data_IF_737300814002
#
_entry.id   IF_737300814002
#
_cell.length_a   1.000
_cell.length_b   1.000
_cell.length_c   1.000
_cell.angle_alpha   90.00
_cell.angle_beta   90.00
_cell.angle_gamma   90.00
#
_symmetry.space_group_name_H-M   'P 1'
#
loop_
_entity.id
_entity.type
_entity.pdbx_description
1 polymer ?
#
# COMPACT_ATOMS: atom_id res chain seq x y z
N UNK A 1 49.51 8.54 9.21
CA UNK A 1 50.36 8.41 10.77
C UNK A 1 49.18 9.81 11.52
N UNK A 2 48.96 8.95 12.34
CA UNK A 2 48.44 9.92 13.48
C UNK A 2 47.21 8.44 13.78
N UNK A 3 46.75 7.96 15.24
CA UNK A 3 45.97 7.26 15.16
C UNK A 3 45.09 7.86 16.56
N UNK A 4 43.77 7.92 16.55
CA UNK A 4 43.03 8.01 17.54
C UNK A 4 42.15 7.05 18.10
N UNK A 5 42.83 6.46 19.24
CA UNK A 5 41.85 5.32 19.98
C UNK A 5 40.56 6.11 21.08
N UNK A 6 40.08 5.69 21.20
CA UNK A 6 39.10 5.57 22.13
C UNK A 6 37.83 4.22 22.62
N UNK A 7 37.83 3.71 23.71
CA UNK A 7 37.28 2.62 24.38
C UNK A 7 36.05 2.95 24.54
N UNK A 8 35.41 2.25 24.43
CA UNK A 8 34.10 1.75 25.34
C UNK A 8 33.72 1.09 26.75
N UNK A 9 33.43 1.38 27.61
CA UNK A 9 32.71 0.58 28.57
C UNK A 9 31.39 -0.30 28.20
N UNK A 10 31.41 -1.39 28.83
CA UNK A 10 30.25 -2.35 28.92
C UNK A 10 29.56 -1.35 29.83
N UNK A 11 27.52 -1.61 29.56
CA UNK A 11 26.62 -1.25 30.82
C UNK A 11 26.11 -3.12 30.58
N UNK A 12 25.63 -3.44 31.95
CA UNK A 12 25.36 -5.03 31.78
C UNK A 12 23.67 -4.83 32.64
N UNK A 13 22.93 -6.11 32.02
CA UNK A 13 22.25 -6.45 32.75
C UNK A 13 21.57 -6.37 33.56
N UNK A 14 20.08 -6.54 34.32
CA UNK A 14 19.21 -6.81 34.40
C UNK A 14 18.05 -6.04 35.23
N UNK A 15 16.70 -6.85 34.33
CA UNK A 15 16.02 -7.72 35.02
C UNK A 15 14.58 -7.29 36.15
N UNK A 16 13.61 -7.38 36.18
CA UNK A 16 12.56 -7.55 36.89
C UNK A 16 11.40 -6.32 37.31
N UNK A 17 10.51 -6.33 37.24
CA UNK A 17 9.40 -7.37 37.27
C UNK A 17 7.88 -6.56 37.48
N UNK A 18 7.06 -7.97 37.29
CA UNK A 18 5.54 -7.54 37.02
C UNK A 18 4.44 -6.93 37.96
N UNK A 19 3.22 -6.96 38.18
CA UNK A 19 2.89 -5.70 39.74
C UNK A 19 1.75 -6.26 39.81
N UNK A 20 1.01 -5.64 40.96
CA UNK A 20 0.00 -6.01 41.42
C UNK A 20 -1.19 -5.36 41.05
N UNK A 21 -2.37 -5.79 41.66
CA UNK A 21 -3.53 -5.30 41.42
C UNK A 21 -4.35 -5.14 42.56
N UNK A 22 -5.50 -3.79 42.21
CA UNK A 22 -6.33 -3.50 43.29
C UNK A 22 -7.37 -2.50 42.71
N UNK A 23 -8.50 -2.54 43.45
CA UNK A 23 -9.36 -3.61 43.94
C UNK A 23 -10.68 -2.52 44.26
N UNK A 24 -12.30 -2.99 44.40
CA UNK A 24 -12.94 -3.02 45.28
C UNK A 24 -13.56 -1.76 44.58
N UNK A 25 -15.10 -1.37 44.33
CA UNK A 25 -16.57 -2.08 45.11
C UNK A 25 -17.57 -1.80 44.06
N UNK A 26 -18.47 -2.58 44.09
CA UNK A 26 -19.75 -2.70 44.37
C UNK A 26 -20.28 -1.51 45.03
N UNK A 27 -21.97 -1.22 44.84
CA UNK A 27 -23.28 -1.92 44.76
C UNK A 27 -23.90 -0.39 44.42
N UNK A 28 -25.12 -0.34 45.03
CA UNK A 28 -26.48 -0.81 43.89
C UNK A 28 -27.40 0.87 44.04
N UNK A 29 -28.83 0.34 43.34
CA UNK A 29 -29.95 0.40 43.44
C UNK A 29 -30.73 2.15 43.38
N UNK A 30 -31.47 1.75 42.92
CA UNK A 30 -32.74 2.50 43.69
C UNK A 30 -33.75 3.11 42.01
N UNK A 31 -34.96 1.93 41.58
CA UNK A 31 -36.11 1.96 41.96
C UNK A 31 -37.42 2.77 41.96
N UNK A 32 -38.06 2.63 40.88
CA UNK A 32 -39.75 3.28 40.86
C UNK A 32 -40.36 4.18 40.86
N UNK A 33 -41.12 4.60 40.69
CA UNK A 33 -42.31 4.97 40.79
C UNK A 33 -43.54 4.76 39.77
N UNK A 34 -44.70 3.94 39.66
CA UNK A 34 -45.98 3.55 38.90
C UNK A 34 -46.31 4.83 39.03
N UNK A 35 -47.68 4.94 38.08
CA UNK A 35 -48.77 5.62 37.84
C UNK A 35 -49.62 5.33 36.29
N UNK A 36 -50.85 4.73 36.82
CA UNK A 36 -51.94 4.35 36.01
C UNK A 36 -53.56 4.68 36.97
N UNK A 37 -53.94 5.44 36.23
CA UNK A 37 -55.23 5.24 35.92
C UNK A 37 -56.32 5.99 34.64
N UNK A 38 -56.26 4.96 33.79
CA UNK A 38 -57.79 4.74 33.04
C UNK A 38 -58.78 5.20 32.55
N UNK A 39 -59.88 4.90 31.63
CA UNK A 39 -61.13 5.31 30.97
C UNK A 39 -61.22 6.58 29.88
N UNK A 40 -61.98 6.64 29.30
CA UNK A 40 -62.88 5.63 27.92
C UNK A 40 -62.64 6.35 26.91
N UNK A 41 -62.78 5.51 25.67
CA UNK A 41 -63.41 5.79 24.08
C UNK A 41 -63.84 7.33 23.67
N UNK A 42 -63.15 7.42 22.50
CA UNK A 42 -63.62 8.15 21.18
C UNK A 42 -62.84 6.69 19.95
N UNK A 43 -63.84 6.97 19.03
CA UNK A 43 -63.83 5.98 17.62
C UNK A 43 -64.05 7.68 17.14
N UNK A 44 -62.34 7.64 16.56
CA UNK A 44 -61.99 8.42 15.58
C UNK A 44 -60.92 8.43 14.37
N UNK A 45 -61.10 8.03 13.39
CA UNK A 45 -59.95 8.28 12.03
C UNK A 45 -58.38 7.49 12.19
N UNK A 46 -58.19 6.50 11.10
CA UNK A 46 -57.04 6.42 10.69
C UNK A 46 -55.98 7.56 10.08
N UNK A 47 -55.10 7.91 10.64
CA UNK A 47 -54.16 8.40 9.90
C UNK A 47 -52.91 7.43 10.08
N UNK A 48 -52.58 6.85 9.26
CA UNK A 48 -51.36 6.06 9.27
C UNK A 48 -50.19 6.90 8.90
N UNK A 49 -49.42 7.78 9.81
CA UNK A 49 -48.28 8.14 9.73
C UNK A 49 -47.09 7.40 9.60
N UNK A 50 -47.02 6.84 7.87
CA UNK A 50 -45.93 6.29 7.76
C UNK A 50 -44.26 7.02 7.81
N UNK A 51 -43.89 7.44 8.90
CA UNK A 51 -42.60 7.77 9.00
C UNK A 51 -41.80 6.53 8.12
N UNK A 52 -41.44 7.71 6.94
CA UNK A 52 -40.18 7.74 5.76
C UNK A 52 -38.53 7.65 6.85
N UNK A 53 -38.38 6.52 7.66
CA UNK A 53 -36.82 6.14 7.86
C UNK A 53 -36.22 6.07 6.57
N UNK A 54 -35.64 7.34 6.32
CA UNK A 54 -34.64 7.56 5.09
C UNK A 54 -33.26 6.64 5.52
N UNK A 55 -33.40 5.38 5.51
CA UNK A 55 -31.81 4.97 5.85
C UNK A 55 -30.94 5.10 4.73
N UNK A 56 -29.97 6.12 5.33
CA UNK A 56 -29.29 6.82 4.58
C UNK A 56 -28.10 5.44 4.63
N UNK A 57 -27.83 4.27 4.10
CA UNK A 57 -27.05 3.36 3.64
C UNK A 57 -25.98 4.11 3.17
N UNK A 58 -24.93 4.42 4.37
CA UNK A 58 -23.71 5.17 4.00
C UNK A 58 -23.00 3.65 3.01
N UNK A 59 -23.31 4.18 2.10
CA UNK A 59 -22.17 2.71 1.23
C UNK A 59 -20.78 2.46 1.62
N UNK A 60 -20.77 2.28 3.31
CA UNK A 60 -18.88 1.75 3.41
C UNK A 60 -18.92 0.86 2.72
N UNK A 61 -18.21 1.06 1.53
CA UNK A 61 -17.53 0.01 0.30
C UNK A 61 -16.63 -0.86 1.20
N UNK A 62 -17.61 -2.47 1.21
CA UNK A 62 -16.49 -3.44 2.40
C UNK A 62 -15.64 -3.85 1.33
N UNK A 63 -14.54 -4.84 1.86
CA UNK A 63 -13.67 -5.41 1.45
C UNK A 63 -14.28 -5.89 0.26
N UNK A 64 -13.77 -5.86 -1.12
CA UNK A 64 -13.81 -7.22 -2.17
C UNK A 64 -13.60 -8.61 -1.52
N UNK A 65 -14.28 -9.41 -2.24
CA UNK A 65 -13.90 -10.90 -1.78
C UNK A 65 -12.83 -11.32 -2.97
N UNK A 66 -13.81 -10.74 -4.10
CA UNK A 66 -12.55 -11.16 -5.57
C UNK A 66 -12.36 -9.61 -5.63
N UNK A 67 -11.20 -9.75 -6.52
CA UNK A 67 -11.29 -8.08 -7.28
C UNK A 67 -11.10 -8.55 -8.66
N UNK A 68 -12.12 -7.76 -9.59
CA UNK A 68 -12.01 -7.88 -11.24
C UNK A 68 -11.53 -7.17 -11.95
N UNK A 69 -11.12 -6.84 -12.88
CA UNK A 69 -10.63 -5.88 -13.82
C UNK A 69 -11.08 -4.73 -13.50
N UNK A 70 -12.89 -4.68 -13.80
CA UNK A 70 -13.07 -3.26 -14.05
C UNK A 70 -13.13 -2.56 -12.40
N UNK A 71 -12.57 -3.60 -11.39
CA UNK A 71 -12.64 -2.74 -9.91
C UNK A 71 -11.11 -1.85 -9.87
N UNK A 72 -10.44 -2.73 -10.84
CA UNK A 72 -8.86 -1.84 -10.80
C UNK A 72 -8.90 -0.82 -11.84
N UNK A 73 -9.62 -0.67 -12.68
CA UNK A 73 -10.08 0.77 -14.15
C UNK A 73 -10.06 2.17 -13.76
N UNK A 74 -8.91 2.93 -13.56
CA UNK A 74 -9.19 4.36 -13.41
C UNK A 74 -6.90 4.74 -12.82
N UNK A 75 -6.96 5.64 -12.36
CA UNK A 75 -6.31 6.12 -11.52
C UNK A 75 -6.03 5.95 -10.12
N UNK A 76 -5.21 5.74 -9.95
CA UNK A 76 -4.42 5.41 -8.11
C UNK A 76 -3.51 5.88 -7.83
N UNK A 77 -3.35 6.59 -6.77
CA UNK A 77 -2.05 7.41 -6.15
C UNK A 77 -1.65 6.94 -4.92
N UNK A 78 -0.15 7.10 -4.37
CA UNK A 78 0.13 7.07 -3.13
C UNK A 78 -0.55 8.22 -2.68
N UNK A 79 -1.21 7.99 -1.31
CA UNK A 79 -1.68 9.51 -0.42
C UNK A 79 -0.85 10.02 0.23
N UNK A 80 0.11 9.66 0.31
CA UNK A 80 1.31 10.16 0.93
C UNK A 80 2.79 9.36 0.53
N UNK A 81 3.94 10.32 1.04
CA UNK A 81 5.30 9.77 0.72
C UNK A 81 5.34 8.63 1.49
N UNK A 82 5.69 7.54 0.95
CA UNK A 82 5.94 6.51 1.03
C UNK A 82 7.83 6.12 1.75
N UNK A 83 7.38 5.59 2.47
CA UNK A 83 8.79 5.26 3.29
C UNK A 83 9.22 3.62 3.43
N UNK A 84 10.33 3.16 2.51
CA UNK A 84 10.19 1.53 2.46
C UNK A 84 11.73 1.51 2.99
N UNK A 85 11.39 0.61 4.06
CA UNK A 85 12.61 0.30 5.02
C UNK A 85 13.66 -0.18 3.86
N UNK A 86 15.00 0.21 3.86
CA UNK A 86 16.14 -0.62 3.91
C UNK A 86 16.55 -1.82 4.42
N UNK A 87 17.68 -2.50 4.09
CA UNK A 87 18.19 -3.81 5.19
C UNK A 87 19.05 -3.18 5.88
N UNK A 88 19.73 -1.80 5.19
CA UNK A 88 20.84 -1.04 6.05
C UNK A 88 20.33 -0.20 7.45
N UNK A 89 19.21 -0.29 7.74
CA UNK A 89 18.09 0.80 8.80
C UNK A 89 18.07 2.07 8.04
N UNK A 90 18.00 2.28 6.54
CA UNK A 90 17.86 3.40 6.04
C UNK A 90 16.24 3.34 5.51
N UNK A 91 15.79 4.37 4.48
CA UNK A 91 14.60 4.26 4.02
C UNK A 91 14.58 4.95 2.70
N UNK A 92 14.48 3.95 1.55
CA UNK A 92 13.72 4.94 0.24
C UNK A 92 12.55 5.20 0.93
N UNK A 93 12.28 6.39 -0.48
CA UNK A 93 11.08 7.45 -0.17
C UNK A 93 10.60 7.41 -1.86
N UNK A 94 8.79 7.12 -1.45
CA UNK A 94 9.02 6.68 -2.81
C UNK A 94 7.22 7.52 -2.83
N UNK A 95 6.90 7.54 -4.69
CA UNK A 95 5.24 7.63 -4.68
C UNK A 95 4.72 6.64 -5.66
N UNK A 96 3.87 5.97 -6.08
CA UNK A 96 3.30 4.91 -6.74
C UNK A 96 2.11 5.90 -8.00
N UNK A 97 2.12 6.06 -8.85
CA UNK A 97 1.19 6.54 -10.13
C UNK A 97 1.09 5.62 -10.56
N UNK A 98 -0.15 4.66 -10.07
CA UNK A 98 -0.95 3.91 -11.21
C UNK A 98 -2.08 4.72 -12.64
N UNK A 99 -2.38 4.11 -13.57
CA UNK A 99 -3.04 4.34 -14.57
C UNK A 99 -3.25 3.02 -14.84
N UNK A 100 -4.60 2.29 -15.02
CA UNK A 100 -5.32 1.10 -15.02
C UNK A 100 -6.28 1.06 -15.65
N UNK A 101 -6.25 0.06 -16.86
CA UNK A 101 -7.35 -0.52 -18.01
C UNK A 101 -8.15 -2.13 -17.50
N UNK A 102 -8.98 -2.30 -17.87
CA UNK A 102 -9.04 -3.69 -17.29
C UNK A 102 -7.81 -4.43 -18.11
N UNK A 103 -7.41 -4.66 -18.75
CA UNK A 103 -6.35 -4.95 -19.38
C UNK A 103 -4.92 -4.62 -19.18
N UNK A 104 -4.56 -3.64 -18.85
CA UNK A 104 -3.34 -2.86 -19.02
C UNK A 104 -3.15 -2.50 -17.66
N UNK A 105 -1.51 -1.59 -17.37
CA UNK A 105 -0.97 -1.59 -16.41
C UNK A 105 -0.19 -0.46 -16.89
N UNK A 106 0.06 0.93 -16.68
CA UNK A 106 0.96 1.71 -16.47
C UNK A 106 1.26 1.81 -14.71
N UNK A 107 2.55 2.15 -14.35
CA UNK A 107 3.00 2.22 -12.83
C UNK A 107 4.38 3.18 -12.74
N UNK A 108 4.08 4.37 -12.80
CA UNK A 108 4.80 5.58 -12.52
C UNK A 108 5.06 5.41 -11.22
N UNK A 109 6.79 5.47 -10.73
CA UNK A 109 7.55 5.47 -9.29
C UNK A 109 8.86 6.71 -9.34
N UNK A 110 8.27 7.58 -8.88
CA UNK A 110 8.74 8.43 -8.35
C UNK A 110 9.74 8.21 -7.33
N UNK A 111 10.83 8.46 -6.78
CA UNK A 111 11.56 8.22 -6.31
C UNK A 111 12.42 9.57 -5.32
N UNK A 112 12.64 9.72 -4.22
CA UNK A 112 12.97 10.83 -3.67
C UNK A 112 13.68 10.50 -2.44
N UNK A 113 15.03 11.63 -1.95
CA UNK A 113 15.92 11.72 -1.65
C UNK A 113 15.79 11.60 -0.19
N UNK A 114 14.30 11.97 0.59
CA UNK A 114 13.39 12.62 1.44
C UNK A 114 12.02 12.26 2.15
N UNK A 115 12.31 12.02 3.03
CA UNK A 115 11.25 11.56 4.08
C UNK A 115 9.71 12.21 3.67
N UNK A 116 9.87 13.87 3.01
CA UNK A 116 8.90 15.15 2.37
C UNK A 116 8.51 14.69 1.03
N UNK A 117 9.18 13.63 0.32
CA UNK A 117 9.29 13.63 -1.25
C UNK A 117 9.43 14.97 -1.48
N UNK A 118 10.46 15.79 -1.49
CA UNK A 118 10.54 16.99 -1.83
C UNK A 118 11.79 17.06 -3.12
N UNK A 119 12.70 16.30 -2.50
CA UNK A 119 14.01 15.95 -3.67
C UNK A 119 14.01 14.84 -4.64
N UNK A 120 13.26 14.99 -5.69
CA UNK A 120 13.11 14.43 -6.93
C UNK A 120 14.54 13.53 -7.54
N UNK A 121 14.82 12.43 -7.17
CA UNK A 121 15.82 11.47 -7.53
C UNK A 121 15.79 11.13 -9.05
N UNK A 122 14.90 10.08 -9.43
CA UNK A 122 14.69 9.26 -10.93
C UNK A 122 13.19 9.26 -10.85
N UNK A 123 12.39 8.57 -11.84
CA UNK A 123 11.10 8.67 -12.08
C UNK A 123 11.24 6.99 -12.52
N UNK A 124 10.75 5.75 -12.22
CA UNK A 124 9.95 4.30 -12.95
C UNK A 124 9.21 4.79 -13.84
N UNK A 125 9.07 4.02 -14.81
CA UNK A 125 8.04 3.97 -15.52
C UNK A 125 7.66 2.71 -16.23
N UNK A 126 6.84 1.81 -15.95
CA UNK A 126 6.58 0.50 -16.47
C UNK A 126 5.16 0.63 -16.82
N UNK A 127 5.29 -0.05 -18.17
CA UNK A 127 3.35 -0.36 -18.63
C UNK A 127 3.45 -1.80 -18.92
N UNK A 128 3.01 -2.64 -19.44
CA UNK A 128 2.43 -3.84 -19.69
C UNK A 128 1.14 -4.31 -19.72
N UNK A 129 0.90 -5.39 -19.62
CA UNK A 129 -0.70 -6.12 -19.57
C UNK A 129 -0.59 -6.65 -18.07
N UNK A 130 -2.01 -6.96 -17.71
CA UNK A 130 -1.70 -7.97 -16.57
C UNK A 130 -3.23 -8.62 -16.74
N UNK A 131 -3.15 -9.91 -15.73
CA UNK A 131 -4.26 -10.41 -15.63
C UNK A 131 -4.29 -10.90 -13.95
N UNK A 132 -6.19 -11.00 -13.72
CA UNK A 132 -6.33 -11.10 -12.51
C UNK A 132 -6.93 -13.14 -12.12
N UNK A 133 -6.92 -13.39 -11.77
CA UNK A 133 -7.20 -15.12 -11.22
C UNK A 133 -8.08 -14.97 -10.17
N UNK A 134 -7.33 -16.31 -9.52
CA UNK A 134 -8.89 -16.46 -8.11
C UNK A 134 -7.95 -15.97 -7.08
N UNK A 135 -9.24 -15.85 -6.14
CA UNK A 135 -8.90 -15.77 -5.01
C UNK A 135 -7.19 -16.15 -4.20
N UNK A 136 -6.62 -14.87 -3.46
CA UNK A 136 -5.44 -15.71 -2.96
C UNK A 136 -5.58 -16.62 -1.53
N UNK A 137 -4.92 -17.73 -1.69
CA UNK A 137 -5.02 -18.51 -0.31
C UNK A 137 -4.39 -18.36 1.06
N UNK A 138 -3.39 -17.51 0.71
CA UNK A 138 -2.20 -16.89 1.41
C UNK A 138 -3.00 -15.13 1.89
N UNK A 139 -3.96 -14.66 1.54
CA UNK A 139 -4.35 -13.48 2.08
C UNK A 139 -5.46 -13.50 1.75
N UNK A 140 -5.90 -13.17 3.39
CA UNK A 140 -7.95 -13.27 3.21
C UNK A 140 -7.99 -11.16 2.06
N UNK A 141 -9.40 -12.00 1.11
CA UNK A 141 -9.99 -11.37 0.29
C UNK A 141 -9.06 -10.12 -0.76
N UNK A 142 -8.29 -11.02 -0.76
CA UNK A 142 -7.33 -10.42 -2.15
C UNK A 142 -7.21 -11.41 -3.22
N UNK A 143 -7.01 -11.12 -4.36
CA UNK A 143 -6.94 -11.56 -5.79
C UNK A 143 -5.57 -11.83 -6.04
N UNK A 144 -4.81 -12.89 -7.43
CA UNK A 144 -4.22 -13.19 -7.03
C UNK A 144 -3.74 -12.39 -8.78
N UNK A 145 -2.56 -11.81 -8.98
CA UNK A 145 -2.27 -10.82 -9.80
C UNK A 145 -1.27 -11.32 -10.76
N UNK A 146 -0.96 -11.40 -12.27
CA UNK A 146 0.05 -11.34 -12.41
C UNK A 146 0.08 -9.97 -14.03
N UNK A 147 1.24 -9.16 -13.23
CA UNK A 147 1.46 -8.07 -13.88
C UNK A 147 2.91 -7.79 -14.67
N UNK A 148 2.55 -7.90 -15.96
CA UNK A 148 3.74 -7.82 -17.18
C UNK A 148 4.20 -6.40 -17.15
N UNK A 149 5.74 -6.96 -17.43
CA UNK A 149 6.49 -5.63 -17.62
C UNK A 149 6.93 -5.67 -19.06
N UNK A 150 6.23 -4.83 -19.83
CA UNK A 150 6.12 -5.05 -21.45
C UNK A 150 7.21 -3.90 -22.05
N UNK A 151 7.39 -2.79 -20.95
CA UNK A 151 8.03 -2.26 -21.28
C UNK A 151 8.60 -1.23 -20.08
N UNK A 152 9.91 -0.63 -19.84
CA UNK A 152 10.21 -0.16 -18.62
C UNK A 152 11.17 0.55 -18.96
N UNK A 153 10.87 2.25 -18.33
CA UNK A 153 12.01 3.44 -18.82
C UNK A 153 12.29 3.91 -17.54
N UNK A 154 13.40 4.60 -17.57
CA UNK A 154 13.78 5.57 -16.10
C UNK A 154 14.06 6.99 -16.90
N UNK A 155 13.55 8.25 -16.22
CA UNK A 155 14.27 9.34 -15.80
C UNK A 155 14.88 9.96 -14.91
N UNK A 156 16.33 10.57 -15.30
CA UNK A 156 16.91 10.74 -13.94
C UNK A 156 16.75 12.52 -14.01
N UNK A 157 16.31 13.35 -12.65
CA UNK A 157 15.75 14.10 -12.23
C UNK A 157 17.20 14.98 -11.76
N UNK A 158 18.57 14.85 -11.37
CA UNK A 158 19.79 14.95 -10.99
C UNK A 158 20.59 14.37 -11.64
N UNK A 159 21.35 15.69 -12.16
CA UNK A 159 23.12 15.11 -12.77
C UNK A 159 23.90 14.04 -12.21
N UNK A 160 23.96 13.99 -10.84
CA UNK A 160 24.30 12.85 -10.16
C UNK A 160 24.19 11.51 -10.47
N UNK A 161 22.68 11.55 -10.74
CA UNK A 161 21.70 10.14 -10.90
C UNK A 161 21.85 9.81 -12.21
N UNK A 162 21.57 10.52 -13.05
CA UNK A 162 22.19 10.63 -14.58
C UNK A 162 23.78 10.10 -15.29
N UNK A 163 24.94 10.58 -13.76
CA UNK A 163 25.91 10.25 -14.22
C UNK A 163 26.10 8.56 -13.80
N UNK A 164 25.31 7.88 -12.50
CA UNK A 164 25.49 6.68 -11.88
C UNK A 164 24.43 6.11 -12.77
N UNK A 165 23.39 6.20 -13.31
CA UNK A 165 22.96 5.20 -14.47
C UNK A 165 24.23 5.06 -16.06
N UNK A 166 24.77 6.48 -16.02
CA UNK A 166 25.92 5.96 -17.38
C UNK A 166 26.76 5.13 -17.12
N UNK A 167 27.26 5.31 -15.62
CA UNK A 167 28.36 4.36 -15.25
C UNK A 167 28.04 3.04 -14.73
N UNK A 168 26.51 3.10 -14.27
CA UNK A 168 26.19 1.60 -13.64
C UNK A 168 25.47 0.64 -15.65
N UNK A 169 25.74 1.47 -16.66
CA UNK A 169 25.40 0.88 -17.96
C UNK A 169 23.61 0.83 -18.07
N UNK A 170 23.19 1.39 -17.42
CA UNK A 170 21.14 1.71 -17.21
C UNK A 170 21.07 2.46 -18.59
N UNK A 171 20.12 1.56 -19.32
CA UNK A 171 19.31 2.44 -20.58
C UNK A 171 20.38 1.72 -21.53
N UNK A 172 19.94 2.43 -22.66
CA UNK A 172 20.28 2.19 -24.00
C UNK A 172 21.16 3.37 -24.69
N UNK A 173 21.49 4.19 -23.76
CA UNK A 173 22.77 5.53 -24.79
C UNK A 173 22.99 6.30 -23.21
N UNK A 174 23.34 7.45 -23.60
CA UNK A 174 23.81 8.74 -22.46
C UNK A 174 22.68 9.10 -21.90
N UNK A 175 23.14 9.27 -20.80
CA UNK A 175 21.51 10.16 -19.77
C UNK A 175 21.99 11.53 -19.74
N UNK A 176 20.67 11.95 -20.51
CA UNK A 176 20.20 13.72 -19.89
C UNK A 176 18.77 13.09 -18.89
N UNK A 177 19.42 14.56 -18.04
CA UNK A 177 18.34 14.79 -16.68
C UNK A 177 16.79 15.44 -17.70
N UNK A 178 16.55 15.06 -16.90
CA UNK A 178 15.07 15.12 -17.06
C UNK A 178 14.36 14.11 -18.49
N UNK A 179 15.12 13.58 -19.57
CA UNK A 179 14.98 12.80 -20.61
C UNK A 179 14.55 11.59 -20.01
N UNK A 180 13.50 10.81 -20.22
CA UNK A 180 12.91 9.34 -20.02
C UNK A 180 13.91 8.52 -21.33
N UNK A 181 14.45 7.34 -20.70
CA UNK A 181 14.61 6.13 -21.46
C UNK A 181 14.83 4.79 -21.41
N UNK A 182 14.58 3.68 -22.55
CA UNK A 182 13.90 2.75 -22.31
C UNK A 182 15.22 1.58 -21.47
N UNK A 183 15.31 1.06 -20.49
CA UNK A 183 15.91 0.02 -19.93
C UNK A 183 15.75 -1.06 -19.66
N UNK A 184 15.53 -1.78 -20.89
CA UNK A 184 15.11 -3.13 -20.93
C UNK A 184 16.08 -4.40 -19.92
N UNK A 185 17.34 -3.79 -20.13
CA UNK A 185 18.47 -4.49 -19.75
C UNK A 185 18.57 -4.69 -17.99
N UNK A 186 19.25 -5.03 -17.04
CA UNK A 186 19.55 -4.43 -15.58
C UNK A 186 19.50 -2.98 -15.32
N UNK A 187 19.53 -2.85 -13.83
CA UNK A 187 19.54 -1.47 -13.88
C UNK A 187 19.21 -1.15 -12.48
N UNK A 188 19.87 -0.63 -11.67
CA UNK A 188 19.50 -0.78 -10.12
C UNK A 188 19.18 -1.72 -9.47
N UNK A 189 18.10 -2.18 -9.05
CA UNK A 189 17.88 -3.20 -8.56
C UNK A 189 16.46 -4.07 -9.04
N UNK A 190 16.29 -3.08 -10.17
CA UNK A 190 15.54 -4.07 -11.61
C UNK A 190 16.91 -5.46 -12.42
N UNK A 191 16.32 -6.30 -12.50
CA UNK A 191 16.81 -7.55 -13.17
C UNK A 191 16.09 -7.40 -14.52
N UNK A 192 17.14 -7.91 -15.69
CA UNK A 192 16.64 -7.87 -16.98
C UNK A 192 15.44 -8.06 -17.39
N UNK A 193 14.69 -7.89 -18.34
CA UNK A 193 13.13 -8.15 -18.95
C UNK A 193 12.65 -9.28 -19.05
N UNK A 194 14.11 -9.96 -19.66
CA UNK A 194 14.22 -11.04 -20.20
C UNK A 194 14.81 -12.16 -19.17
N UNK A 195 14.71 -11.69 -17.96
CA UNK A 195 15.17 -12.77 -16.49
C UNK A 195 14.14 -12.51 -15.58
N UNK A 196 13.18 -11.37 -15.57
CA UNK A 196 12.18 -11.11 -14.91
C UNK A 196 11.03 -10.33 -15.42
N UNK A 197 10.14 -10.74 -15.89
CA UNK A 197 9.04 -10.30 -17.12
C UNK A 197 7.73 -10.11 -16.48
N UNK A 198 7.86 -9.68 -15.53
CA UNK A 198 6.75 -10.23 -14.80
C UNK A 198 6.75 -10.19 -12.81
N UNK A 199 5.42 -9.45 -12.59
CA UNK A 199 5.30 -10.12 -10.96
C UNK A 199 4.15 -10.66 -10.45
N UNK A 200 4.21 -11.64 -10.16
CA UNK A 200 3.42 -12.72 -9.75
C UNK A 200 2.88 -11.73 -8.12
N UNK A 201 1.59 -10.98 -8.05
CA UNK A 201 1.52 -10.31 -6.96
C UNK A 201 -0.25 -10.77 -6.47
N UNK A 202 -0.52 -10.14 -5.40
CA UNK A 202 -2.14 -10.08 -4.49
C UNK A 202 -2.59 -8.55 -5.14
N UNK A 203 -3.42 -8.41 -5.05
CA UNK A 203 -4.10 -7.53 -4.76
C UNK A 203 -5.66 -7.21 -3.98
N UNK A 204 -5.57 -5.93 -3.51
CA UNK A 204 -7.34 -6.21 -2.93
C UNK A 204 -7.52 -4.70 -2.38
N UNK A 205 -8.95 -4.39 -3.07
CA UNK A 205 -9.90 -3.31 -3.34
C UNK A 205 -10.52 -3.18 -1.39
N UNK A 206 -10.26 -2.09 -0.76
CA UNK A 206 -11.32 -1.69 0.20
C UNK A 206 -11.73 -0.19 0.13
N UNK A 207 -12.98 -0.02 -0.25
CA UNK A 207 -13.74 1.42 -0.46
C UNK A 207 -12.62 2.22 -1.49
N UNK A 208 -11.73 2.87 -1.54
CA UNK A 208 -10.95 3.78 -2.60
C UNK A 208 -9.77 3.41 -2.76
N UNK A 209 -9.06 2.79 -1.73
CA UNK A 209 -7.76 2.29 -1.26
C UNK A 209 -7.63 0.54 -2.15
N UNK A 210 -6.74 0.61 -2.79
CA UNK A 210 -5.64 -0.57 -3.34
C UNK A 210 -4.74 -1.22 -3.16
N UNK A 211 -4.62 -2.35 -2.42
CA UNK A 211 -3.22 -2.68 -1.99
C UNK A 211 -2.56 -3.63 -2.64
N UNK A 212 -1.64 -3.97 -2.79
CA UNK A 212 -0.53 -4.49 -3.85
C UNK A 212 -0.24 -5.84 -2.44
N UNK A 213 0.50 -6.44 -2.95
CA UNK A 213 1.39 -7.30 -2.10
C UNK A 213 2.55 -6.42 -1.30
N UNK A 214 3.08 -6.87 -0.29
CA UNK A 214 4.55 -6.57 0.39
C UNK A 214 5.56 -7.05 -0.44
N UNK A 215 5.90 -6.29 -1.29
CA UNK A 215 7.41 -6.51 -2.30
C UNK A 215 8.09 -6.87 -1.52
N UNK A 216 8.79 -8.34 -1.62
CA UNK A 216 9.94 -9.11 -0.87
C UNK A 216 11.84 -7.77 -0.89
N UNK A 217 12.44 -8.06 0.19
CA UNK A 217 13.00 -7.22 -0.20
C UNK A 217 14.54 -7.62 -1.27
N UNK A 218 14.50 -9.13 -1.73
CA UNK A 218 15.51 -9.08 -3.04
C UNK A 218 14.67 -8.92 -4.08
N UNK A 219 13.39 -8.23 -4.43
CA UNK A 219 12.71 -7.37 -5.27
C UNK A 219 12.44 -8.94 -6.07
N UNK A 220 12.43 -9.89 -5.70
CA UNK A 220 11.86 -10.98 -6.80
C UNK A 220 10.50 -11.73 -6.47
N UNK A 221 9.29 -11.27 -7.45
CA UNK A 221 8.10 -11.73 -6.97
C UNK A 221 7.99 -12.44 -8.70
N UNK A 222 9.06 -12.69 -9.39
CA UNK A 222 8.91 -13.26 -10.80
C UNK A 222 8.40 -14.52 -11.36
N UNK A 223 8.14 -15.53 -10.18
CA UNK A 223 7.50 -16.44 -10.26
C UNK A 223 6.65 -16.81 -9.51
N UNK A 224 5.61 -17.44 -9.31
CA UNK A 224 4.06 -17.80 -8.74
C UNK A 224 4.10 -17.82 -7.35
N UNK A 225 5.41 -18.71 -7.08
CA UNK A 225 5.68 -19.19 -5.58
C UNK A 225 6.34 -18.32 -4.91
N UNK A 226 6.82 -16.85 -5.58
CA UNK A 226 7.24 -15.81 -4.70
C UNK A 226 6.38 -14.90 -4.43
N UNK A 227 5.08 -15.00 -4.70
CA UNK A 227 3.73 -14.07 -4.68
C UNK A 227 3.70 -13.71 -3.19
N UNK A 228 3.98 -12.48 -2.92
CA UNK A 228 3.65 -12.02 -1.69
C UNK A 228 2.78 -12.81 -0.69
N UNK A 229 2.80 -13.33 0.74
CA UNK A 229 1.99 -13.77 1.51
C UNK A 229 1.17 -12.59 2.04
N UNK A 230 1.53 -11.70 2.49
CA UNK A 230 0.73 -9.87 3.11
C UNK A 230 0.87 -9.17 1.69
N UNK A 231 0.11 -8.50 2.35
CA UNK A 231 -0.65 -6.78 1.86
C UNK A 231 0.87 -6.01 2.13
N UNK A 232 0.74 -5.03 1.24
CA UNK A 232 2.09 -3.81 1.54
C UNK A 232 1.06 -2.62 2.61
N UNK A 233 2.11 -2.27 3.01
CA UNK A 233 1.35 -0.93 4.33
C UNK A 233 0.82 0.21 4.01
N UNK A 234 1.04 0.24 2.82
CA UNK A 234 0.64 1.33 2.23
C UNK A 234 -0.17 1.35 0.52
N UNK A 235 -1.12 1.26 0.85
CA UNK A 235 -2.05 1.33 -0.47
C UNK A 235 -2.40 3.04 -1.29
N UNK A 236 -2.58 2.39 -2.39
CA UNK A 236 -2.36 3.53 -3.36
C UNK A 236 -4.29 3.54 -3.50
N UNK A 237 -4.67 4.87 -3.89
CA UNK A 237 -5.59 5.46 -3.33
C UNK A 237 -6.34 6.15 -4.74
N UNK A 238 -7.71 6.11 -4.87
CA UNK A 238 -8.15 7.20 -6.07
C UNK A 238 -7.98 8.26 -6.10
N UNK A 239 -7.78 9.20 -6.62
CA UNK A 239 -7.74 10.48 -6.03
C UNK A 239 -8.75 11.51 -6.27
#
# INVERSE_FOLDING_TARGET
MVPCNLAAPPCNLQRFRRPPPGAFMASPEQAARRGLPSHPRSLAMRILAIALITLCAAACGGAKSHVRPQDLAGTWDSATCEAVPNGDGSNNYLQRHFQLTESDWTLRLDFFGDAGCQTKLFTARVVGPYSLGQDSEKVSGATEGTFTFGERYLTAHLQPLADVFTQSGCGTGAWTVGVEQPVPGACLSFKPLTECGKDHDVVKVEGTQLFFGQRPADNDMCAPEKRPQTLATHPVVKP
#
